data_IF_190404766732
#
_entry.id   IF_190404766732
#
_cell.length_a   1.000
_cell.length_b   1.000
_cell.length_c   1.000
_cell.angle_alpha   90.00
_cell.angle_beta   90.00
_cell.angle_gamma   90.00
#
_symmetry.space_group_name_H-M   'P 1'
#
loop_
_entity.id
_entity.type
_entity.pdbx_description
1 polymer ?
#
# COMPACT_ATOMS: atom_id res chain seq x y z
N UNK A 1 34.92 50.74 -13.75
CA UNK A 1 33.35 49.81 -13.67
C UNK A 1 33.46 50.98 -11.67
N UNK A 2 31.72 50.86 -12.25
CA UNK A 2 31.47 51.62 -11.05
C UNK A 2 31.14 50.15 -9.75
N UNK A 3 31.98 50.44 -8.64
CA UNK A 3 31.96 49.18 -7.22
C UNK A 3 30.73 48.93 -7.03
N UNK A 4 30.13 49.58 -7.32
CA UNK A 4 28.53 49.65 -6.25
C UNK A 4 27.55 48.94 -7.62
N UNK A 5 27.64 49.24 -8.74
CA UNK A 5 26.78 48.42 -9.67
C UNK A 5 27.58 46.94 -9.62
N UNK A 6 28.94 46.63 -9.60
CA UNK A 6 29.82 45.40 -9.14
C UNK A 6 29.13 44.38 -8.01
N UNK A 7 28.77 44.88 -6.79
CA UNK A 7 28.41 44.65 -5.92
C UNK A 7 26.63 44.65 -5.68
N UNK A 8 25.80 44.96 -6.28
CA UNK A 8 24.13 45.05 -6.52
C UNK A 8 24.54 43.61 -7.37
N UNK A 9 25.09 42.89 -8.51
CA UNK A 9 25.05 42.46 -9.25
C UNK A 9 25.04 40.98 -8.87
N UNK A 10 26.84 41.20 -7.75
CA UNK A 10 27.14 39.98 -6.86
C UNK A 10 25.59 39.37 -6.52
N UNK A 11 25.10 40.19 -5.23
CA UNK A 11 24.25 39.97 -4.47
C UNK A 11 22.58 39.47 -4.84
N UNK A 12 22.36 40.02 -6.43
CA UNK A 12 21.37 39.84 -7.27
C UNK A 12 21.65 37.94 -8.02
N UNK A 13 22.81 37.75 -8.16
CA UNK A 13 23.32 36.59 -8.85
C UNK A 13 22.84 35.41 -7.49
N UNK A 14 23.40 35.97 -6.17
CA UNK A 14 23.17 35.59 -4.96
C UNK A 14 21.96 35.12 -4.86
N UNK A 15 21.03 36.41 -4.58
CA UNK A 15 19.28 36.04 -4.66
C UNK A 15 18.53 34.64 -5.68
N UNK A 16 19.13 35.10 -7.24
CA UNK A 16 18.69 33.89 -7.95
C UNK A 16 18.94 33.01 -7.72
N UNK A 17 20.43 32.70 -7.63
CA UNK A 17 20.84 31.16 -6.93
C UNK A 17 20.66 30.61 -5.48
N UNK A 18 20.57 31.25 -4.27
CA UNK A 18 19.18 31.08 -3.59
C UNK A 18 17.74 30.69 -4.00
N UNK A 19 17.35 31.00 -4.43
CA UNK A 19 15.84 31.13 -5.12
C UNK A 19 15.92 29.72 -5.88
N UNK A 20 16.58 29.59 -6.66
CA UNK A 20 16.99 28.33 -7.51
C UNK A 20 17.11 27.20 -6.92
N UNK A 21 18.07 27.11 -6.27
CA UNK A 21 18.42 26.17 -4.95
C UNK A 21 17.56 25.55 -3.82
N UNK A 22 16.60 26.59 -3.51
CA UNK A 22 15.24 26.26 -2.86
C UNK A 22 14.37 25.90 -3.74
N UNK A 23 14.00 26.08 -4.90
CA UNK A 23 13.16 25.50 -5.76
C UNK A 23 13.16 24.12 -6.32
N UNK A 24 15.02 23.75 -6.40
CA UNK A 24 14.99 22.68 -6.55
C UNK A 24 14.68 21.41 -5.61
N UNK A 25 15.11 21.96 -4.21
CA UNK A 25 14.91 21.38 -3.17
C UNK A 25 13.24 21.10 -2.81
N UNK A 26 12.56 21.50 -3.00
CA UNK A 26 11.19 21.93 -2.59
C UNK A 26 10.75 20.68 -3.48
N UNK A 27 10.78 20.93 -5.17
CA UNK A 27 10.83 19.65 -5.60
C UNK A 27 11.10 18.34 -5.83
N UNK A 28 12.53 18.44 -4.96
CA UNK A 28 12.60 16.94 -4.72
C UNK A 28 12.46 16.38 -3.21
N UNK A 29 12.02 17.67 -2.33
CA UNK A 29 11.27 17.19 -0.75
C UNK A 29 9.51 16.65 -1.56
N UNK A 30 9.31 17.27 -2.29
CA UNK A 30 7.75 16.93 -2.86
C UNK A 30 7.69 15.77 -3.61
N UNK A 31 8.67 15.26 -3.99
CA UNK A 31 8.79 13.55 -5.15
C UNK A 31 9.32 12.60 -3.61
N UNK A 32 10.41 13.11 -2.36
CA UNK A 32 10.65 11.84 -1.71
C UNK A 32 8.79 11.90 -0.12
N UNK A 33 8.60 12.63 -0.58
CA UNK A 33 7.22 12.69 0.25
C UNK A 33 6.20 12.10 -0.29
N UNK A 34 5.75 12.26 -1.64
CA UNK A 34 4.84 11.42 -2.70
C UNK A 34 5.26 10.19 -2.36
N UNK A 35 6.57 9.76 -2.50
CA UNK A 35 7.01 8.08 -2.49
C UNK A 35 6.82 7.43 -1.16
N UNK A 36 6.96 8.24 0.36
CA UNK A 36 6.68 8.06 1.50
C UNK A 36 4.91 7.59 2.38
N UNK A 37 4.25 8.86 1.22
CA UNK A 37 3.01 8.80 1.45
C UNK A 37 2.46 7.99 0.90
N UNK A 38 2.96 6.99 -0.61
CA UNK A 38 2.37 6.13 -1.07
C UNK A 38 2.66 4.76 -0.09
N UNK A 39 3.71 4.46 0.37
CA UNK A 39 4.74 3.29 0.96
C UNK A 39 4.04 3.09 2.58
N UNK A 40 3.42 4.87 2.63
CA UNK A 40 2.59 4.43 4.18
C UNK A 40 1.28 3.90 4.04
N UNK A 41 0.90 4.86 2.73
CA UNK A 41 -0.71 4.11 2.50
C UNK A 41 -1.02 2.35 2.48
N UNK A 42 0.18 1.80 1.28
CA UNK A 42 0.57 0.27 1.11
C UNK A 42 0.34 -0.38 2.31
N UNK A 43 1.26 0.73 3.11
CA UNK A 43 1.37 -0.46 4.25
C UNK A 43 0.30 -0.46 5.48
N UNK A 44 -0.50 0.21 5.64
CA UNK A 44 -1.84 0.70 6.21
C UNK A 44 -2.89 -0.06 5.61
N UNK A 45 -3.25 -0.17 4.24
CA UNK A 45 -3.91 -1.01 3.39
C UNK A 45 -3.93 -2.60 4.16
N UNK A 46 -2.57 -2.97 3.75
CA UNK A 46 -2.16 -4.50 3.86
C UNK A 46 -2.10 -4.51 5.27
N UNK A 47 -2.33 -3.92 6.27
CA UNK A 47 -2.63 -4.17 8.01
C UNK A 47 -3.76 -4.53 8.26
N UNK A 48 -4.74 -3.49 7.81
CA UNK A 48 -5.94 -3.11 7.71
C UNK A 48 -7.04 -4.28 6.87
N UNK A 49 -6.14 -4.67 5.93
CA UNK A 49 -7.10 -5.73 5.02
C UNK A 49 -6.45 -7.51 5.83
N UNK A 50 -5.45 -7.19 6.29
CA UNK A 50 -4.93 -9.04 6.92
C UNK A 50 -5.53 -8.86 8.20
N UNK A 51 -5.83 -7.64 8.80
CA UNK A 51 -6.64 -7.92 10.56
C UNK A 51 -7.59 -8.46 9.65
N UNK A 52 -8.60 -7.44 9.19
CA UNK A 52 -10.03 -7.85 8.83
C UNK A 52 -10.11 -9.23 8.19
N UNK A 53 -9.45 -10.00 7.60
CA UNK A 53 -9.25 -11.69 7.24
C UNK A 53 -8.82 -12.39 8.25
N UNK A 54 -7.73 -11.79 8.96
CA UNK A 54 -7.88 -12.97 10.31
C UNK A 54 -8.84 -13.05 11.11
N UNK A 55 -9.81 -11.85 11.33
CA UNK A 55 -11.20 -11.74 12.33
C UNK A 55 -11.70 -12.82 11.33
N UNK A 56 -12.06 -12.86 10.35
CA UNK A 56 -13.34 -14.04 9.71
C UNK A 56 -12.69 -15.13 9.91
N UNK A 57 -11.09 -15.31 9.29
CA UNK A 57 -10.54 -16.84 9.28
C UNK A 57 -10.72 -17.36 10.83
N UNK A 58 -10.43 -16.48 12.26
CA UNK A 58 -10.42 -17.38 13.02
C UNK A 58 -11.37 -18.09 13.66
N UNK A 59 -12.75 -17.42 13.27
CA UNK A 59 -14.20 -18.72 13.55
C UNK A 59 -14.14 -19.75 12.33
N UNK A 60 -13.45 -20.07 11.73
CA UNK A 60 -13.69 -20.81 11.03
C UNK A 60 -13.17 -22.10 10.97
N UNK A 61 -14.31 -23.26 11.03
CA UNK A 61 -14.44 -24.63 10.94
C UNK A 61 -13.48 -25.89 10.17
N UNK A 62 -13.28 -25.15 9.47
CA UNK A 62 -11.95 -25.71 8.07
C UNK A 62 -11.22 -25.10 7.28
N UNK A 63 -10.54 -25.14 6.65
CA UNK A 63 -9.80 -24.39 5.46
C UNK A 63 -10.00 -24.13 4.46
N UNK A 64 -11.58 -24.74 3.70
CA UNK A 64 -12.66 -24.38 2.67
C UNK A 64 -13.24 -23.48 3.18
N UNK A 65 -14.11 -23.14 4.36
CA UNK A 65 -14.34 -22.15 5.36
C UNK A 65 -13.38 -20.88 5.46
N UNK A 66 -12.68 -21.38 5.81
CA UNK A 66 -11.42 -20.11 6.50
C UNK A 66 -10.89 -19.16 4.77
N UNK A 67 -10.57 -20.05 3.87
CA UNK A 67 -10.62 -19.33 2.59
C UNK A 67 -11.65 -19.05 2.06
N UNK A 68 -13.15 -19.20 2.18
CA UNK A 68 -14.17 -18.97 1.54
C UNK A 68 -14.41 -17.56 2.26
N UNK A 69 -14.35 -17.61 3.68
CA UNK A 69 -14.55 -16.15 4.69
C UNK A 69 -13.45 -14.89 3.88
N UNK A 70 -12.35 -15.43 4.21
CA UNK A 70 -11.42 -14.43 3.87
C UNK A 70 -11.54 -13.57 2.43
N UNK A 71 -12.08 -14.87 1.51
CA UNK A 71 -12.44 -14.23 0.14
C UNK A 71 -13.79 -13.58 0.04
N UNK A 72 -14.74 -13.97 0.96
CA UNK A 72 -15.56 -12.74 1.16
C UNK A 72 -15.55 -11.39 1.78
N UNK A 73 -14.74 -11.46 2.59
CA UNK A 73 -14.03 -10.01 3.17
C UNK A 73 -13.26 -9.64 2.25
N UNK A 74 -12.50 -9.98 1.75
CA UNK A 74 -11.87 -8.99 0.09
C UNK A 74 -12.81 -8.56 -0.67
N UNK A 75 -14.00 -9.35 -1.39
CA UNK A 75 -14.79 -8.67 -2.33
C UNK A 75 -15.62 -7.50 -1.50
N UNK A 76 -15.63 -7.39 -0.10
CA UNK A 76 -16.38 -6.63 0.19
C UNK A 76 -15.33 -5.55 0.58
N UNK A 77 -14.20 -5.77 0.87
CA UNK A 77 -12.97 -4.45 0.84
C UNK A 77 -13.31 -3.79 -0.59
N UNK A 78 -12.98 -4.75 -1.87
CA UNK A 78 -12.83 -4.11 -2.70
C UNK A 78 -13.84 -3.25 -3.30
N UNK A 79 -15.52 -3.89 -2.79
CA UNK A 79 -16.25 -3.52 -3.20
C UNK A 79 -17.06 -4.14 -4.77
N UNK A 80 -16.53 -5.44 -4.79
CA UNK A 80 -16.49 -6.33 -5.70
C UNK A 80 -18.14 -7.21 -6.01
N UNK A 81 -18.98 -6.50 -6.36
CA UNK A 81 -20.46 -7.02 -6.59
C UNK A 81 -20.66 -7.63 -7.20
N UNK A 82 -19.90 -7.78 -8.29
CA UNK A 82 -20.11 -8.82 -9.72
C UNK A 82 -18.88 -9.96 -10.23
N UNK A 83 -18.75 -11.13 -10.76
CA UNK A 83 -17.33 -11.68 -10.69
C UNK A 83 -17.30 -11.10 -12.33
N UNK A 84 -15.75 -10.75 -12.58
CA UNK A 84 -15.15 -10.95 -13.24
C UNK A 84 -13.84 -11.87 -13.55
N UNK A 85 -13.88 -12.46 -14.77
CA UNK A 85 -12.04 -13.32 -15.02
C UNK A 85 -11.19 -12.89 -14.13
N UNK A 86 -10.84 -11.21 -14.47
CA UNK A 86 -9.82 -10.89 -13.80
C UNK A 86 -9.73 -11.14 -12.10
N UNK A 87 -11.23 -10.69 -11.52
CA UNK A 87 -11.00 -10.67 -9.79
C UNK A 87 -11.42 -12.06 -9.99
N UNK A 88 -11.75 -13.33 -10.54
CA UNK A 88 -11.93 -14.62 -10.27
C UNK A 88 -10.27 -15.17 -9.86
N UNK A 89 -9.40 -14.86 -10.81
CA UNK A 89 -8.09 -14.82 -11.16
C UNK A 89 -6.89 -14.65 -9.92
N UNK A 90 -7.60 -13.03 -9.37
CA UNK A 90 -7.20 -12.47 -8.25
C UNK A 90 -7.33 -13.10 -6.80
N UNK A 91 -8.78 -13.36 -6.78
CA UNK A 91 -9.52 -14.14 -5.53
C UNK A 91 -8.81 -16.07 -5.44
N UNK A 92 -8.25 -16.50 -6.55
CA UNK A 92 -7.71 -18.00 -6.49
C UNK A 92 -6.84 -17.75 -6.61
N UNK A 93 -5.34 -16.81 -6.60
CA UNK A 93 -4.64 -16.37 -6.19
C UNK A 93 -3.98 -15.77 -4.88
N UNK A 94 -5.31 -15.47 -4.01
CA UNK A 94 -5.34 -14.68 -2.93
C UNK A 94 -5.34 -15.87 -1.53
N UNK A 95 -5.63 -17.37 -2.68
CA UNK A 95 -6.42 -18.11 -1.36
C UNK A 95 -5.41 -18.83 -0.72
N UNK A 96 -3.94 -19.23 -1.13
CA UNK A 96 -3.25 -19.77 -0.50
C UNK A 96 -2.63 -18.70 1.20
N UNK A 97 -2.80 -17.15 0.73
CA UNK A 97 -2.58 -16.71 1.82
C UNK A 97 -3.51 -16.77 2.94
N UNK A 98 -5.04 -16.85 3.01
CA UNK A 98 -5.96 -17.36 3.74
C UNK A 98 -5.85 -18.32 4.45
N UNK A 99 -5.41 -18.95 3.14
CA UNK A 99 -4.81 -20.67 4.33
C UNK A 99 -3.87 -20.60 5.01
N UNK A 100 -2.41 -20.47 4.33
CA UNK A 100 -1.53 -19.76 5.65
C UNK A 100 -2.01 -19.17 6.69
N UNK A 101 -2.44 -18.11 6.87
CA UNK A 101 -3.18 -17.56 8.01
C UNK A 101 -4.11 -18.58 8.98
N UNK A 102 -4.97 -18.89 8.47
CA UNK A 102 -5.52 -20.34 8.88
C UNK A 102 -5.16 -21.70 9.67
N UNK A 103 -3.54 -22.02 8.85
CA UNK A 103 -2.68 -22.80 9.65
C UNK A 103 -2.03 -22.18 10.75
N UNK A 104 -1.80 -21.45 10.48
CA UNK A 104 -1.09 -20.43 11.55
C UNK A 104 -1.41 -20.16 12.84
N UNK A 105 -3.04 -19.98 12.36
CA UNK A 105 -3.84 -20.11 13.97
C UNK A 105 -4.06 -21.18 14.37
N UNK A 106 -3.48 -22.27 14.21
CA UNK A 106 -3.76 -24.02 14.58
C UNK A 106 -2.54 -24.80 14.79
N UNK A 107 -1.43 -24.10 14.27
CA UNK A 107 -0.39 -25.14 14.77
C UNK A 107 -0.08 -24.82 16.01
N UNK A 108 0.36 -25.98 16.47
CA UNK A 108 1.12 -25.73 18.04
C UNK A 108 2.08 -25.09 18.25
N UNK A 109 2.46 -24.33 19.67
CA UNK A 109 3.53 -23.64 19.22
C UNK A 109 4.85 -24.16 18.89
N UNK A 110 5.20 -25.49 18.97
CA UNK A 110 6.33 -25.86 18.70
C UNK A 110 6.69 -26.78 17.04
N UNK A 111 5.60 -26.23 16.72
CA UNK A 111 5.96 -26.10 14.89
C UNK A 111 6.17 -25.23 14.17
N UNK A 112 6.76 -25.43 12.98
CA UNK A 112 7.25 -23.77 12.27
C UNK A 112 6.42 -23.25 11.66
N UNK A 113 6.19 -21.73 11.99
CA UNK A 113 5.04 -21.13 11.64
C UNK A 113 4.65 -20.73 10.21
N UNK A 114 3.79 -21.16 9.84
CA UNK A 114 3.17 -20.78 8.75
C UNK A 114 3.76 -19.51 7.75
N UNK A 115 4.50 -19.27 7.12
CA UNK A 115 5.50 -18.29 6.42
C UNK A 115 4.13 -16.80 5.77
N UNK A 116 3.01 -16.71 6.53
CA UNK A 116 1.96 -16.16 5.99
C UNK A 116 2.22 -14.47 5.17
N UNK A 117 3.38 -13.88 5.33
CA UNK A 117 4.36 -12.88 5.11
C UNK A 117 4.83 -13.34 3.31
N UNK A 118 5.61 -14.52 3.20
CA UNK A 118 5.94 -14.87 1.99
C UNK A 118 4.73 -15.24 0.95
N UNK A 119 3.71 -15.64 1.42
CA UNK A 119 2.24 -16.03 0.72
C UNK A 119 1.68 -15.23 0.09
N UNK A 120 1.71 -14.11 1.42
CA UNK A 120 1.72 -12.29 0.89
C UNK A 120 2.18 -12.00 -0.27
N UNK A 121 3.50 -11.78 -0.14
CA UNK A 121 4.52 -11.18 -1.17
C UNK A 121 4.22 -11.73 -2.20
N UNK A 122 4.42 -13.21 -2.86
CA UNK A 122 3.88 -14.09 -3.67
C UNK A 122 3.05 -13.35 -4.19
N UNK A 123 1.93 -13.10 -3.77
CA UNK A 123 0.59 -12.95 -4.23
C UNK A 123 0.56 -11.62 -4.80
N UNK A 124 1.15 -10.23 -4.08
CA UNK A 124 1.31 -8.87 -4.58
C UNK A 124 2.30 -8.82 -5.88
N UNK A 125 3.24 -10.02 -5.90
CA UNK A 125 4.57 -9.80 -7.12
C UNK A 125 3.59 -10.39 -8.30
N UNK A 126 2.97 -11.37 -8.00
CA UNK A 126 2.08 -11.62 -8.80
C UNK A 126 0.94 -11.07 -9.74
N UNK A 127 0.34 -9.91 -8.75
CA UNK A 127 -0.62 -9.27 -8.82
C UNK A 127 -0.08 -8.11 -9.71
N UNK A 128 1.59 -7.92 -9.36
CA UNK A 128 2.18 -6.93 -9.69
C UNK A 128 2.55 -6.61 -11.16
N UNK A 129 3.06 -8.23 -11.05
CA UNK A 129 3.74 -8.41 -12.95
C UNK A 129 2.31 -8.85 -13.99
N UNK A 130 1.60 -9.36 -13.09
CA UNK A 130 0.10 -9.65 -14.52
C UNK A 130 -0.99 -8.33 -14.58
N UNK A 131 -1.04 -7.43 -13.99
CA UNK A 131 -1.69 -6.32 -14.15
C UNK A 131 -0.85 -4.80 -13.99
N UNK A 132 0.58 -5.01 -13.79
CA UNK A 132 1.09 -3.60 -14.13
C UNK A 132 0.83 -3.07 -13.27
N UNK A 133 0.23 -3.16 -11.84
CA UNK A 133 0.06 -1.89 -10.74
C UNK A 133 0.11 -2.53 -9.25
N UNK A 134 0.22 -2.31 -8.39
CA UNK A 134 0.56 -2.96 -7.35
C UNK A 134 -0.98 -3.36 -7.00
N UNK A 135 -1.32 -3.77 -6.02
CA UNK A 135 -2.79 -4.45 -5.70
C UNK A 135 -3.32 -3.45 -4.86
N UNK A 136 -2.27 -2.38 -4.33
CA UNK A 136 -2.89 -1.81 -3.08
C UNK A 136 -3.66 -0.38 -3.67
N UNK A 137 -3.41 -0.53 -4.90
CA UNK A 137 -4.20 0.75 -5.78
C UNK A 137 -5.41 0.85 -5.72
N UNK A 138 -6.17 -0.63 -5.56
CA UNK A 138 -7.56 -0.94 -6.20
C UNK A 138 -8.32 -0.27 -4.61
N UNK A 139 -7.52 -0.03 -3.67
CA UNK A 139 -8.12 0.67 -2.17
C UNK A 139 -8.29 1.95 -2.02
N UNK A 140 -7.97 2.56 -3.22
CA UNK A 140 -7.50 4.15 -3.35
C UNK A 140 -8.97 4.77 -3.97
N UNK A 141 -10.10 3.84 -4.32
CA UNK A 141 -11.22 4.20 -4.22
C UNK A 141 -12.12 4.19 -3.03
N UNK A 142 -11.56 4.16 -1.61
CA UNK A 142 -12.76 4.04 -0.54
C UNK A 142 -11.91 5.42 0.72
N UNK A 143 -11.75 6.24 0.06
CA UNK A 143 -10.90 7.30 1.40
C UNK A 143 -11.88 8.16 0.91
N UNK A 144 -12.98 8.86 1.67
CA UNK A 144 -13.28 10.04 1.77
C UNK A 144 -12.48 10.74 3.11
N UNK A 145 -11.22 11.10 2.87
CA UNK A 145 -10.65 11.50 3.33
C UNK A 145 -11.49 13.16 4.01
N UNK A 146 -11.91 13.04 5.29
CA UNK A 146 -12.37 13.52 6.53
C UNK A 146 -11.43 15.30 6.14
N UNK A 147 -11.12 16.84 4.90
CA UNK A 147 -10.73 17.63 5.37
C UNK A 147 -10.20 17.62 6.74
N UNK A 148 -9.05 17.87 7.29
CA UNK A 148 -8.00 18.61 8.29
C UNK A 148 -8.96 19.83 7.79
N UNK A 149 -9.61 20.36 9.10
CA UNK A 149 -9.64 21.84 9.10
C UNK A 149 -8.30 22.46 9.64
N UNK A 150 -8.28 23.60 8.82
CA UNK A 150 -6.75 24.32 9.34
C UNK A 150 -7.56 24.90 10.25
N UNK A 151 -7.06 24.68 11.96
CA UNK A 151 -7.45 25.95 12.27
C UNK A 151 -6.15 27.18 12.91
#
# INVERSE_FOLDING_TARGET
>A
MNPTASFLNDLKTTAETARTTEASFRRQAANQIAVLEQERAFAFRRLNLMQAISDAVASAESEEIAVASALAVLRLRLGWNADSEARTEAITHFGPVALSLFQAARLPEDEPATNIGEALAIFEHWYSESRGSPFWLLFEHQIVDTPLVDF
#
